data_IF_762028899010
#
_entry.id   IF_762028899010
#
_cell.length_a   1.000
_cell.length_b   1.000
_cell.length_c   1.000
_cell.angle_alpha   90.00
_cell.angle_beta   90.00
_cell.angle_gamma   90.00
#
_symmetry.space_group_name_H-M   'P 1'
#
loop_
_entity.id
_entity.type
_entity.pdbx_description
1 polymer ?
#
# COMPACT_ATOMS: atom_id res chain seq x y z
N UNK A 1 15.33 -25.35 0.25
CA UNK A 1 14.81 -25.74 -0.83
C UNK A 1 14.76 -24.22 -1.47
N UNK A 2 14.72 -24.06 -2.83
CA UNK A 2 14.54 -23.55 -4.27
C UNK A 2 13.59 -22.06 -4.03
N UNK A 3 12.92 -22.61 -3.88
CA UNK A 3 11.13 -21.58 -3.50
C UNK A 3 11.95 -20.44 -2.60
N UNK A 4 11.72 -21.17 -2.04
CA UNK A 4 12.18 -19.97 -0.40
C UNK A 4 13.51 -18.87 -0.51
N UNK A 5 14.45 -19.45 -1.34
CA UNK A 5 15.35 -18.34 -1.44
C UNK A 5 14.81 -17.19 -2.98
N UNK A 6 14.14 -18.21 -3.81
CA UNK A 6 13.48 -17.15 -4.81
C UNK A 6 12.90 -16.28 -4.83
N UNK A 7 11.98 -16.60 -3.11
CA UNK A 7 11.31 -15.62 -2.56
C UNK A 7 11.86 -14.54 -2.09
N UNK A 8 12.88 -14.89 -1.69
CA UNK A 8 13.57 -14.18 -0.51
C UNK A 8 14.40 -13.00 -1.47
N UNK A 9 15.05 -13.63 -2.80
CA UNK A 9 15.50 -12.76 -3.83
C UNK A 9 14.91 -12.05 -4.08
N UNK A 10 13.49 -12.11 -4.65
CA UNK A 10 12.27 -11.20 -5.20
C UNK A 10 12.27 -10.12 -4.49
N UNK A 11 11.77 -10.44 -3.20
CA UNK A 11 10.93 -9.72 -1.98
C UNK A 11 12.09 -8.51 -1.85
N UNK A 12 13.64 -8.98 -1.67
CA UNK A 12 14.63 -8.17 -1.60
C UNK A 12 14.67 -7.30 -3.24
N UNK A 13 14.51 -7.51 -3.71
CA UNK A 13 14.08 -6.90 -5.57
C UNK A 13 13.86 -5.81 -5.25
N UNK A 14 12.64 -6.38 -4.79
CA UNK A 14 11.34 -5.33 -4.52
C UNK A 14 11.31 -3.85 -3.99
N UNK A 15 12.09 -4.85 -2.55
CA UNK A 15 12.13 -3.31 -1.69
C UNK A 15 12.87 -2.45 -2.12
N UNK A 16 14.36 -3.05 -2.68
CA UNK A 16 15.46 -2.39 -3.51
C UNK A 16 15.16 -1.47 -4.82
N UNK A 17 13.68 -1.64 -5.58
CA UNK A 17 13.33 -1.15 -6.96
C UNK A 17 11.81 -1.05 -7.22
N UNK A 18 11.79 -0.37 -6.32
CA UNK A 18 10.01 -0.06 -5.85
C UNK A 18 9.36 0.61 -7.10
N UNK A 19 10.05 1.07 -7.68
CA UNK A 19 9.72 1.62 -9.08
C UNK A 19 9.25 0.56 -10.27
N UNK A 20 10.05 -0.44 -10.10
CA UNK A 20 9.50 -1.16 -11.17
C UNK A 20 8.10 -2.24 -10.59
N UNK A 21 7.71 -2.01 -9.42
CA UNK A 21 6.39 -2.75 -9.43
C UNK A 21 4.82 -1.67 -10.23
N UNK A 22 5.29 -0.28 -9.76
CA UNK A 22 3.71 0.53 -10.30
C UNK A 22 4.13 1.60 -10.87
N UNK A 23 5.50 1.92 -11.19
CA UNK A 23 6.22 3.37 -11.11
C UNK A 23 6.64 4.40 -10.29
N UNK A 24 7.37 4.85 -11.12
CA UNK A 24 7.62 6.30 -10.18
C UNK A 24 6.93 7.16 -9.46
N UNK A 25 6.68 7.41 -8.12
CA UNK A 25 5.74 7.82 -7.51
C UNK A 25 4.56 7.83 -7.32
N UNK A 26 4.03 6.02 -8.02
CA UNK A 26 2.95 5.90 -7.54
C UNK A 26 2.57 5.05 -6.38
N UNK A 27 1.55 4.67 -5.80
CA UNK A 27 0.83 4.35 -4.87
C UNK A 27 1.78 3.33 -3.98
N UNK A 28 2.00 2.21 -4.44
CA UNK A 28 2.63 0.91 -4.55
C UNK A 28 4.47 1.53 -3.81
N UNK A 29 4.57 2.03 -5.17
CA UNK A 29 6.16 2.30 -5.20
C UNK A 29 6.38 3.15 -3.85
N UNK A 30 5.26 4.19 -3.40
CA UNK A 30 5.62 5.43 -2.53
C UNK A 30 5.90 4.33 -1.52
N UNK A 31 5.18 3.44 -0.85
CA UNK A 31 5.16 2.62 0.55
C UNK A 31 6.40 1.86 0.77
N UNK A 32 6.97 1.23 -0.93
CA UNK A 32 8.11 0.41 -0.61
C UNK A 32 9.11 0.99 -0.55
N UNK A 33 9.29 2.53 -0.99
CA UNK A 33 10.47 2.97 -0.70
C UNK A 33 10.65 4.27 -0.12
N UNK A 34 9.67 4.65 1.07
CA UNK A 34 8.89 5.45 2.04
C UNK A 34 8.82 4.22 3.25
N UNK A 35 8.77 3.20 3.58
CA UNK A 35 8.49 1.94 4.73
C UNK A 35 9.32 1.01 4.40
N UNK A 36 10.17 0.64 3.41
CA UNK A 36 10.68 -0.55 3.22
C UNK A 36 9.68 -1.97 3.57
N UNK A 37 8.31 -1.56 2.77
CA UNK A 37 6.93 -3.13 2.53
C UNK A 37 7.71 -3.47 1.08
N UNK A 38 6.83 -5.00 1.28
CA UNK A 38 6.48 -5.31 -0.41
C UNK A 38 5.23 -4.90 -0.40
N UNK A 39 4.65 -4.58 -1.45
CA UNK A 39 3.34 -4.01 -1.90
C UNK A 39 3.22 -4.55 -3.04
N UNK A 40 1.72 -5.11 -3.66
CA UNK A 40 1.45 -5.19 -5.39
C UNK A 40 -0.36 -5.09 -4.99
N UNK A 41 -0.51 -3.77 -5.58
CA UNK A 41 -1.99 -3.82 -6.01
C UNK A 41 -1.89 -4.72 -7.33
N UNK A 42 -2.93 -5.69 -7.54
CA UNK A 42 -3.27 -6.37 -8.44
C UNK A 42 -4.57 -6.26 -9.29
N UNK A 43 -5.11 -6.74 -10.60
CA UNK A 43 -5.91 -6.69 -11.18
C UNK A 43 -7.46 -6.73 -10.27
N UNK A 44 -8.70 -6.57 -10.67
CA UNK A 44 -9.28 -5.84 -9.70
C UNK A 44 -8.83 -4.78 -9.13
N UNK A 45 -8.43 -4.20 -7.93
CA UNK A 45 -9.57 -4.03 -6.73
C UNK A 45 -8.56 -5.13 -6.10
N UNK A 46 -7.28 -6.03 -5.96
CA UNK A 46 -6.40 -6.83 -5.17
C UNK A 46 -5.17 -5.74 -4.97
N UNK A 47 -5.20 -6.07 -3.36
CA UNK A 47 -3.83 -5.43 -2.78
C UNK A 47 -3.25 -6.54 -1.87
N UNK A 48 -2.05 -6.59 -2.63
CA UNK A 48 -1.12 -7.45 -0.85
C UNK A 48 -0.52 -6.62 -0.79
N UNK A 49 -0.08 -6.67 0.93
CA UNK A 49 0.97 -5.69 1.87
C UNK A 49 1.36 -6.72 2.71
N UNK A 50 2.97 -6.19 2.51
CA UNK A 50 3.83 -7.32 3.80
C UNK A 50 4.80 -5.97 4.56
N UNK A 51 5.08 -6.10 5.43
CA UNK A 51 6.19 -5.68 6.77
C UNK A 51 7.34 -6.67 6.81
N UNK A 52 8.57 -5.65 7.21
CA UNK A 52 9.53 -6.50 7.44
C UNK A 52 9.59 -7.58 8.62
N UNK A 53 8.38 -7.59 9.04
CA UNK A 53 8.27 -8.44 10.18
C UNK A 53 7.39 -9.61 9.72
N UNK A 54 7.02 -9.84 8.69
CA UNK A 54 6.32 -10.30 7.53
C UNK A 54 4.98 -10.62 8.00
N UNK A 55 4.21 -9.70 8.59
CA UNK A 55 2.95 -9.46 8.82
C UNK A 55 2.14 -8.72 7.58
N UNK A 56 1.06 -9.49 7.14
CA UNK A 56 1.07 -9.17 5.71
C UNK A 56 -0.44 -9.24 5.86
N UNK A 57 -1.20 -7.70 4.91
CA UNK A 57 -2.44 -7.77 4.40
C UNK A 57 -2.80 -8.58 3.06
N UNK A 58 -3.81 -8.87 3.43
CA UNK A 58 -4.57 -9.33 1.76
C UNK A 58 -6.07 -8.84 1.83
N UNK A 59 -6.19 -8.06 0.43
CA UNK A 59 -7.56 -7.16 0.74
C UNK A 59 -7.47 -7.29 -0.39
N UNK A 60 -9.98 -7.30 -0.82
CA UNK A 60 -10.12 -7.29 -1.83
C UNK A 60 -11.26 -5.88 -2.06
N UNK A 61 -10.97 -4.60 -2.59
CA UNK A 61 -11.83 -3.68 -3.26
C UNK A 61 -13.10 -4.06 -3.82
N UNK A 62 -13.95 -4.05 -3.55
CA UNK A 62 -15.57 -4.80 -4.08
C UNK A 62 -15.63 -4.35 -5.19
N UNK A 63 -15.77 -3.07 -6.01
CA UNK A 63 -16.02 -2.16 -6.65
C UNK A 63 -15.01 -2.45 -7.67
N UNK A 64 -13.57 -3.25 -7.15
CA UNK A 64 -12.25 -2.84 -8.50
C UNK A 64 -11.73 -1.90 -8.15
N UNK A 65 -11.91 -1.38 -7.45
CA UNK A 65 -11.32 -0.04 -7.50
C UNK A 65 -9.96 0.00 -6.76
N UNK A 66 -8.77 0.77 -6.75
CA UNK A 66 -7.38 0.51 -6.79
C UNK A 66 -7.07 1.73 -6.00
N UNK A 67 -7.96 3.19 -6.00
CA UNK A 67 -7.98 4.19 -5.49
C UNK A 67 -7.72 3.79 -3.64
N UNK A 68 -8.79 3.40 -3.31
CA UNK A 68 -8.49 3.45 -1.96
C UNK A 68 -7.78 2.31 -1.25
N UNK A 69 -7.21 1.04 -1.47
CA UNK A 69 -6.54 0.04 -1.45
C UNK A 69 -5.22 0.37 -0.64
N UNK A 70 -4.19 0.98 -1.20
CA UNK A 70 -3.18 1.08 -0.08
C UNK A 70 -3.38 1.93 0.55
N UNK A 71 -4.19 2.74 1.09
CA UNK A 71 -4.04 3.60 2.13
C UNK A 71 -5.09 2.60 3.46
N UNK A 72 -6.30 1.29 2.51
CA UNK A 72 -6.90 0.59 3.47
C UNK A 72 -5.88 -0.46 4.25
N UNK A 73 -4.73 -0.94 3.31
CA UNK A 73 -3.57 -1.90 3.56
C UNK A 73 -3.02 -1.15 4.88
N UNK A 74 -2.52 -0.09 4.44
CA UNK A 74 -1.50 0.43 5.31
C UNK A 74 -2.06 0.84 6.41
N UNK A 75 -3.28 1.12 7.23
CA UNK A 75 -4.07 1.21 8.46
C UNK A 75 -4.44 -0.24 8.73
N UNK A 76 -4.52 -1.11 8.28
CA UNK A 76 -4.70 -2.53 8.54
C UNK A 76 -3.38 -2.81 9.36
N UNK A 77 -2.26 -3.01 8.56
CA UNK A 77 -0.73 -3.07 8.99
C UNK A 77 -0.47 -2.50 10.75
N UNK A 78 -0.89 -0.87 10.39
CA UNK A 78 -0.99 -0.14 11.79
C UNK A 78 -1.70 -0.48 12.92
N UNK A 79 -2.66 -1.42 12.54
CA UNK A 79 -3.70 -1.82 13.83
C UNK A 79 -3.43 -3.43 13.84
N UNK A 80 -2.32 -3.59 13.15
CA UNK A 80 -1.65 -4.97 13.38
C UNK A 80 -0.42 -5.09 14.07
N UNK A 81 -0.40 -3.70 14.34
CA UNK A 81 1.30 -3.26 15.09
C UNK A 81 2.40 -3.46 14.01
N UNK A 82 2.17 -3.27 13.43
CA UNK A 82 3.51 -3.83 12.28
C UNK A 82 4.12 -2.65 10.97
N UNK A 83 3.27 -1.51 11.58
CA UNK A 83 3.34 -0.26 11.34
C UNK A 83 3.64 0.94 12.12
N UNK A 84 3.82 2.20 12.23
CA UNK A 84 2.74 3.48 13.28
C UNK A 84 1.80 3.81 12.55
N UNK A 85 1.25 4.50 13.52
CA UNK A 85 0.35 5.51 13.04
C UNK A 85 0.87 6.61 11.66
N UNK A 86 1.76 6.83 12.48
CA UNK A 86 3.36 8.35 11.81
C UNK A 86 3.67 7.61 10.92
N UNK A 87 3.88 6.61 10.65
CA UNK A 87 4.27 5.72 9.04
C UNK A 87 2.95 5.82 8.03
N UNK A 88 1.80 5.62 8.52
CA UNK A 88 0.71 6.34 7.21
C UNK A 88 0.83 7.46 7.30
N UNK A 89 0.59 8.56 8.13
CA UNK A 89 0.27 9.84 7.99
C UNK A 89 1.83 10.62 7.51
N UNK A 90 2.73 9.52 7.80
CA UNK A 90 3.80 10.20 6.42
C UNK A 90 3.70 10.30 5.05
N UNK A 91 3.41 8.88 4.59
CA UNK A 91 3.27 8.51 3.45
C UNK A 91 1.64 8.84 2.71
N UNK A 92 0.64 9.34 3.48
CA UNK A 92 -0.81 9.64 3.24
C UNK A 92 -0.70 10.70 2.24
N UNK A 93 -0.12 11.71 2.56
CA UNK A 93 -0.22 12.99 1.27
C UNK A 93 0.42 12.48 -0.25
N UNK A 94 1.24 11.50 -0.65
CA UNK A 94 2.11 10.71 -1.40
C UNK A 94 0.98 9.74 -2.68
N UNK A 95 -0.33 9.56 -1.56
CA UNK A 95 -1.06 8.79 -2.28
C UNK A 95 -2.35 8.92 -3.04
N UNK A 96 -2.07 10.04 -3.82
CA UNK A 96 -3.31 10.86 -4.84
C UNK A 96 -4.83 10.42 -4.58
N UNK A 97 -5.02 10.92 -3.43
CA UNK A 97 -6.20 10.71 -2.65
C UNK A 97 -7.39 11.75 -2.66
N UNK A 98 -6.97 12.75 -3.43
CA UNK A 98 -7.87 13.90 -3.87
C UNK A 98 -8.79 13.43 -4.54
N UNK A 99 -10.10 13.55 -4.57
CA UNK A 99 -11.39 13.27 -5.26
C UNK A 99 -11.46 14.99 -6.70
N UNK A 100 -11.47 14.79 -7.84
CA UNK A 100 -11.47 16.11 -8.33
C UNK A 100 -12.85 15.84 -9.07
N UNK A 101 -13.55 17.01 -9.40
CA UNK A 101 -14.81 16.96 -10.03
C UNK A 101 -14.44 18.49 -10.78
N UNK A 102 -14.43 18.28 -12.49
CA UNK A 102 -14.14 19.23 -13.58
C UNK A 102 -12.56 19.59 -13.44
N UNK A 103 -11.66 19.14 -12.89
CA UNK A 103 -10.53 19.15 -12.35
C UNK A 103 -10.10 19.78 -10.98
N UNK A 104 -11.04 20.54 -10.59
CA UNK A 104 -11.24 21.07 -8.94
C UNK A 104 -10.62 20.04 -7.89
N UNK A 105 -10.31 20.01 -6.70
CA UNK A 105 -10.29 19.57 -5.62
C UNK A 105 -11.79 19.79 -5.29
N UNK A 106 -12.94 18.39 -4.72
CA UNK A 106 -14.36 18.52 -4.86
C UNK A 106 -13.98 17.58 -2.85
N UNK A 107 -12.96 16.95 -2.58
CA UNK A 107 -13.18 15.78 -1.50
C UNK A 107 -11.72 15.11 -1.52
N UNK A 108 -12.01 13.92 -0.91
CA UNK A 108 -10.82 13.29 -0.76
C UNK A 108 -11.26 12.07 -0.36
N UNK A 109 -10.24 10.40 -0.23
CA UNK A 109 -10.86 9.59 0.03
C UNK A 109 -10.16 9.44 1.48
N UNK A 110 -11.05 9.27 2.36
CA UNK A 110 -10.96 9.19 3.62
C UNK A 110 -11.14 7.52 4.20
N UNK A 111 -9.86 6.74 5.22
CA UNK A 111 -10.83 5.68 5.87
C UNK A 111 -11.60 5.83 7.17
N UNK A 112 -12.65 4.71 6.77
CA UNK A 112 -13.44 5.07 7.69
C UNK A 112 -12.95 4.88 9.05
N UNK A 113 -13.30 5.35 10.45
CA UNK A 113 -13.26 5.34 11.79
C UNK A 113 -13.39 3.52 12.03
N UNK A 114 -14.49 2.87 11.65
CA UNK A 114 -14.91 1.94 11.93
C UNK A 114 -13.54 0.76 11.35
N UNK A 115 -12.44 1.16 10.45
CA UNK A 115 -11.46 0.41 10.18
C UNK A 115 -10.46 1.07 11.29
N UNK A 116 -10.66 2.03 11.44
CA UNK A 116 -9.18 2.28 12.52
C UNK A 116 -9.18 2.33 13.74
N UNK A 117 -10.34 2.52 14.96
CA UNK A 117 -10.43 2.38 16.07
C UNK A 117 -11.64 3.40 16.38
#
# INVERSE_FOLDING_TARGET
>A
FALYRHAAALTAAVRAQGWAIDGPGRANTVVIERLGLFAKGGAEGIMIMTAPDGTTVASKTLDGSLRASTIVALELLARAGAITGDDVERVRPELDLVVLGGGAPVGEIRVSPTLIG
#
